data_IF_023606919934
#
_entry.id   IF_023606919934
#
_cell.length_a   1.000
_cell.length_b   1.000
_cell.length_c   1.000
_cell.angle_alpha   90.00
_cell.angle_beta   90.00
_cell.angle_gamma   90.00
#
_symmetry.space_group_name_H-M   'P 1'
#
loop_
_entity.id
_entity.type
_entity.pdbx_description
1 polymer ?
#
# COMPACT_ATOMS: atom_id res chain seq x y z
N UNK A 1 -2.76 -1.75 -20.88
CA UNK A 1 -0.97 -2.08 -20.20
C UNK A 1 -0.61 -0.16 -20.27
N UNK A 2 -0.38 -0.21 -18.73
CA UNK A 2 0.52 1.49 -18.31
C UNK A 2 1.99 0.85 -18.15
N UNK A 3 2.58 1.61 -18.40
CA UNK A 3 4.43 1.26 -18.33
C UNK A 3 5.13 3.01 -17.92
N UNK A 4 5.42 2.94 -16.26
CA UNK A 4 6.32 3.33 -15.58
C UNK A 4 7.55 3.45 -15.84
N UNK A 5 8.67 4.54 -16.18
CA UNK A 5 10.32 4.15 -15.84
C UNK A 5 10.56 4.76 -15.06
N UNK A 6 11.78 4.59 -14.35
CA UNK A 6 12.25 5.28 -13.35
C UNK A 6 13.91 5.26 -13.27
N UNK A 7 14.14 6.13 -13.56
CA UNK A 7 15.81 5.97 -13.64
C UNK A 7 16.78 5.70 -14.22
N UNK A 8 15.63 4.61 -15.61
CA UNK A 8 16.28 4.57 -16.78
C UNK A 8 16.67 2.93 -16.87
N UNK A 9 16.11 2.59 -16.00
CA UNK A 9 16.21 0.86 -15.96
C UNK A 9 15.39 0.08 -15.57
N UNK A 10 14.63 0.68 -14.63
CA UNK A 10 13.63 -0.01 -13.97
C UNK A 10 12.10 0.39 -14.62
N UNK A 11 11.58 -0.44 -14.86
CA UNK A 11 10.30 -0.38 -15.19
C UNK A 11 9.05 -1.45 -14.55
N UNK A 12 8.13 -0.85 -14.78
CA UNK A 12 6.71 -0.70 -13.99
C UNK A 12 5.57 -1.62 -14.90
N UNK A 13 5.17 -2.11 -15.38
CA UNK A 13 4.18 -2.47 -16.48
C UNK A 13 2.64 -2.62 -15.38
N UNK A 14 1.85 -1.90 -15.79
CA UNK A 14 0.59 -2.14 -15.17
C UNK A 14 -0.56 -2.99 -16.00
N UNK A 15 -1.35 -3.68 -15.45
CA UNK A 15 -2.41 -3.92 -16.30
C UNK A 15 -3.73 -3.84 -15.13
N UNK A 16 -4.96 -3.56 -16.22
CA UNK A 16 -6.40 -2.81 -15.39
C UNK A 16 -7.35 -3.88 -16.10
N UNK A 17 -8.57 -3.65 -15.14
CA UNK A 17 -9.82 -4.28 -15.93
C UNK A 17 -10.78 -3.40 -17.06
N UNK A 18 -11.75 -3.67 -17.15
CA UNK A 18 -12.82 -2.99 -18.18
C UNK A 18 -13.80 -1.97 -16.88
N UNK A 19 -13.17 -2.22 -15.48
CA UNK A 19 -13.66 -1.22 -14.88
C UNK A 19 -12.42 0.30 -14.20
N UNK A 20 -11.55 -0.32 -15.10
CA UNK A 20 -10.04 0.12 -14.81
C UNK A 20 -9.59 0.52 -13.08
N UNK A 21 -9.86 -1.03 -12.95
CA UNK A 21 -8.87 -1.48 -11.70
C UNK A 21 -7.76 -2.36 -11.66
N UNK A 22 -6.74 -1.99 -11.50
CA UNK A 22 -5.29 -2.01 -11.30
C UNK A 22 -5.42 -3.64 -11.08
N UNK A 23 -5.40 -4.81 -12.12
CA UNK A 23 -5.21 -6.03 -11.77
C UNK A 23 -3.70 -6.76 -12.31
N UNK A 24 -2.88 -6.27 -12.39
CA UNK A 24 -1.55 -6.86 -12.03
C UNK A 24 -0.59 -5.62 -12.10
N UNK A 25 0.52 -5.81 -11.25
CA UNK A 25 1.70 -4.95 -11.51
C UNK A 25 2.56 -6.06 -11.80
N UNK A 26 3.95 -5.51 -13.24
CA UNK A 26 5.04 -6.11 -13.15
C UNK A 26 6.13 -5.64 -13.05
N UNK A 27 6.83 -5.67 -11.72
CA UNK A 27 8.23 -5.51 -11.86
C UNK A 27 9.58 -5.82 -12.83
N UNK A 28 9.84 -5.27 -13.78
CA UNK A 28 11.42 -5.73 -14.56
C UNK A 28 10.52 -6.90 -15.25
N UNK A 29 9.94 -6.82 -15.32
CA UNK A 29 9.48 -8.03 -16.34
C UNK A 29 9.09 -9.80 -15.99
N UNK A 30 9.48 -9.56 -14.69
CA UNK A 30 10.07 -11.01 -13.79
C UNK A 30 9.17 -10.97 -12.40
N UNK A 31 8.83 -9.92 -11.84
CA UNK A 31 8.21 -10.27 -10.51
C UNK A 31 6.90 -10.03 -10.78
N UNK A 32 5.37 -10.71 -10.80
CA UNK A 32 4.17 -10.65 -11.13
C UNK A 32 3.56 -10.01 -9.60
N UNK A 33 2.59 -9.19 -9.63
CA UNK A 33 1.89 -9.09 -8.13
C UNK A 33 0.13 -8.76 -8.81
N UNK A 34 -0.64 -10.16 -8.27
CA UNK A 34 -1.97 -10.11 -8.81
C UNK A 34 -2.58 -9.03 -7.75
N UNK A 35 -3.93 -8.16 -7.98
CA UNK A 35 -4.67 -7.62 -7.36
C UNK A 35 -6.10 -8.29 -7.64
N UNK A 36 -6.85 -8.58 -6.53
CA UNK A 36 -8.19 -8.94 -6.26
C UNK A 36 -9.25 -7.76 -5.77
N UNK A 37 -10.38 -7.63 -6.13
CA UNK A 37 -11.07 -6.25 -5.47
C UNK A 37 -12.68 -7.38 -5.17
N UNK A 38 -13.33 -6.68 -4.44
CA UNK A 38 -14.75 -6.30 -3.98
C UNK A 38 -15.41 -5.74 -4.85
N UNK A 39 -16.66 -5.95 -4.79
CA UNK A 39 -17.43 -4.51 -5.67
C UNK A 39 -17.40 -3.10 -5.46
N UNK A 40 -17.09 -2.64 -4.19
CA UNK A 40 -16.78 -1.25 -3.68
C UNK A 40 -15.47 -1.24 -3.94
N UNK A 41 -14.66 -1.83 -4.72
CA UNK A 41 -13.05 -1.14 -5.51
C UNK A 41 -12.02 -1.38 -4.18
N UNK A 42 -12.15 -2.43 -3.19
CA UNK A 42 -11.37 -2.35 -2.14
C UNK A 42 -10.49 -3.88 -2.51
N UNK A 43 -9.00 -3.58 -2.57
CA UNK A 43 -8.03 -4.49 -2.46
C UNK A 43 -8.66 -5.63 -1.78
N UNK A 44 -8.83 -7.02 -1.80
CA UNK A 44 -9.10 -7.71 -0.68
C UNK A 44 -7.89 -8.75 -0.83
N UNK A 45 -7.20 -9.53 -1.59
CA UNK A 45 -6.15 -10.33 -1.85
C UNK A 45 -5.24 -9.43 -3.03
N UNK A 46 -3.67 -9.61 -2.61
CA UNK A 46 -2.62 -9.39 -3.80
C UNK A 46 -2.16 -11.01 -3.54
N UNK A 47 -1.64 -11.66 -4.77
CA UNK A 47 -1.01 -12.57 -5.09
C UNK A 47 0.44 -12.23 -5.64
N UNK A 48 1.33 -12.75 -5.41
CA UNK A 48 2.70 -13.01 -6.14
C UNK A 48 2.82 -14.20 -7.40
N UNK A 49 3.28 -14.00 -7.97
CA UNK A 49 3.93 -15.32 -9.17
C UNK A 49 4.89 -15.01 -9.86
N UNK A 50 5.77 -15.90 -9.75
CA UNK A 50 6.87 -15.89 -10.85
C UNK A 50 6.84 -17.55 -11.56
N UNK A 51 7.16 -17.13 -13.06
CA UNK A 51 7.00 -18.02 -13.71
C UNK A 51 5.89 -19.17 -13.74
N UNK A 52 5.20 -18.48 -14.11
CA UNK A 52 3.10 -18.92 -14.04
C UNK A 52 3.06 -19.86 -12.79
N UNK A 53 4.07 -20.03 -11.70
CA UNK A 53 3.18 -19.75 -10.27
C UNK A 53 2.41 -19.03 -9.68
N UNK A 54 1.44 -18.86 -9.11
CA UNK A 54 0.64 -17.46 -8.17
C UNK A 54 0.17 -18.09 -6.83
N UNK A 55 0.65 -17.55 -6.13
CA UNK A 55 0.67 -17.88 -4.66
C UNK A 55 -0.16 -16.71 -3.70
N UNK A 56 -0.99 -16.43 -2.87
CA UNK A 56 -1.94 -15.44 -1.42
C UNK A 56 -0.42 -15.03 -0.98
N UNK A 57 -0.26 -13.53 -0.87
CA UNK A 57 0.70 -12.98 -0.96
C UNK A 57 0.51 -11.97 0.71
N UNK A 58 -1.01 -11.60 0.52
CA UNK A 58 -1.10 -10.43 1.49
C UNK A 58 -2.79 -10.58 1.25
N UNK A 59 -3.70 -10.37 2.69
CA UNK A 59 -5.13 -10.04 2.86
C UNK A 59 -5.19 -9.21 3.61
N UNK A 60 -6.52 -7.98 3.09
CA UNK A 60 -6.77 -6.77 3.32
C UNK A 60 -8.41 -6.76 3.70
N UNK A 61 -8.32 -6.38 4.70
CA UNK A 61 -9.48 -6.01 5.80
C UNK A 61 -10.30 -5.06 5.95
N UNK A 62 -10.78 -4.14 5.13
CA UNK A 62 -11.89 -3.18 5.84
C UNK A 62 -13.11 -2.74 6.40
N UNK A 63 -12.87 -1.77 7.05
CA UNK A 63 -13.41 -1.11 7.79
C UNK A 63 -15.05 -0.93 7.10
N UNK A 64 -16.57 -1.23 7.82
CA UNK A 64 -17.57 -1.32 6.76
C UNK A 64 -18.03 -0.07 6.67
N UNK A 65 -17.58 1.42 7.91
CA UNK A 65 -18.13 2.71 7.47
C UNK A 65 -17.59 3.56 6.00
N UNK A 66 -16.06 3.29 5.71
CA UNK A 66 -15.36 4.21 4.34
C UNK A 66 -15.02 2.99 3.36
N UNK A 67 -14.99 3.47 2.69
CA UNK A 67 -13.92 2.07 1.19
C UNK A 67 -12.45 2.85 1.55
N UNK A 68 -12.34 3.57 1.56
CA UNK A 68 -10.94 3.47 2.00
C UNK A 68 -10.11 3.24 3.16
N UNK A 69 -10.39 2.57 4.21
CA UNK A 69 -10.65 2.33 5.64
C UNK A 69 -9.94 1.46 5.82
N UNK A 70 -8.51 1.14 5.31
CA UNK A 70 -7.96 -0.11 5.86
C UNK A 70 -7.97 -0.71 7.41
N UNK A 71 -8.49 -2.00 7.76
CA UNK A 71 -8.74 -2.27 8.72
C UNK A 71 -7.60 -3.23 9.28
N UNK A 72 -6.80 -4.40 8.50
CA UNK A 72 -6.22 -5.20 8.94
C UNK A 72 -5.70 -5.08 7.99
N UNK A 73 -4.16 -6.06 7.68
CA UNK A 73 -2.80 -6.64 6.61
C UNK A 73 -2.65 -7.67 7.09
N UNK A 74 -2.92 -9.00 6.44
CA UNK A 74 -2.03 -10.15 7.18
C UNK A 74 -1.37 -10.29 6.13
N UNK A 75 -0.09 -11.00 6.07
CA UNK A 75 0.76 -11.31 4.94
C UNK A 75 1.40 -12.61 5.30
N UNK A 76 1.34 -13.43 4.02
CA UNK A 76 1.50 -15.05 4.78
C UNK A 76 2.89 -15.42 4.64
N UNK A 77 3.69 -14.36 3.73
CA UNK A 77 5.30 -14.91 3.82
C UNK A 77 6.19 -14.44 5.03
N UNK A 78 5.12 -13.33 5.67
CA UNK A 78 6.15 -12.90 6.96
C UNK A 78 5.16 -13.68 8.52
N UNK A 79 3.94 -14.02 8.16
CA UNK A 79 3.19 -14.48 9.14
C UNK A 79 2.75 -13.51 9.92
N UNK A 80 2.61 -12.48 9.79
CA UNK A 80 2.25 -11.05 10.07
C UNK A 80 0.95 -10.58 10.13
N UNK A 81 0.55 -9.74 11.36
CA UNK A 81 -0.95 -9.20 11.37
C UNK A 81 -0.97 -8.22 11.71
N UNK A 82 -1.43 -7.10 11.46
CA UNK A 82 -1.07 -5.62 11.39
C UNK A 82 -3.02 -4.91 11.23
N UNK A 83 -2.86 -4.32 12.25
CA UNK A 83 -4.21 -3.44 12.43
C UNK A 83 -3.76 -2.45 12.64
N UNK A 84 -4.49 -1.04 11.63
CA UNK A 84 -4.40 0.23 11.00
C UNK A 84 -5.07 1.03 11.88
N UNK A 85 -4.12 2.37 12.16
CA UNK A 85 -5.49 3.34 12.21
C UNK A 85 -5.09 4.46 11.71
N UNK A 86 -6.59 5.88 11.70
CA UNK A 86 -6.23 6.73 10.94
C UNK A 86 -7.09 7.88 11.61
N UNK A 87 -6.93 8.88 10.85
CA UNK A 87 -7.11 10.38 11.04
C UNK A 87 -8.73 10.49 10.65
N UNK A 88 -9.06 11.85 10.48
CA UNK A 88 -10.75 11.95 9.93
C UNK A 88 -10.74 12.10 8.63
N UNK A 89 -9.60 12.35 8.29
CA UNK A 89 -9.47 12.70 6.83
C UNK A 89 -8.98 10.94 6.26
N UNK A 90 -8.62 9.93 6.74
CA UNK A 90 -8.60 8.40 6.45
C UNK A 90 -7.04 8.14 6.34
N UNK A 91 -6.39 9.08 6.73
CA UNK A 91 -4.67 8.84 6.32
C UNK A 91 -4.26 7.66 7.33
N UNK A 92 -3.49 6.75 6.74
CA UNK A 92 -3.41 5.98 8.29
C UNK A 92 -1.90 6.58 9.06
N UNK A 93 -2.75 6.67 10.03
CA UNK A 93 -1.59 7.26 10.94
C UNK A 93 -0.72 6.35 12.16
N UNK A 94 -1.28 5.29 11.98
CA UNK A 94 -0.36 4.18 12.90
C UNK A 94 -0.86 2.92 11.97
N UNK A 95 0.32 1.96 12.19
CA UNK A 95 0.00 0.17 12.34
C UNK A 95 0.59 -0.59 13.83
N UNK A 96 -0.53 -1.28 13.99
CA UNK A 96 -0.10 -1.55 15.60
C UNK A 96 -0.42 -3.30 15.33
N UNK A 97 0.17 -4.23 16.04
CA UNK A 97 0.49 -5.70 16.02
C UNK A 97 0.23 -6.28 17.60
N UNK A 98 -0.45 -7.62 17.70
CA UNK A 98 -0.62 -8.11 19.01
C UNK A 98 0.70 -8.11 19.51
N UNK A 99 1.04 -6.95 20.72
CA UNK A 99 2.20 -7.32 21.84
C UNK A 99 1.80 -7.49 23.11
N UNK A 100 2.46 -7.98 23.75
CA UNK A 100 2.51 -8.15 25.67
C UNK A 100 3.23 -6.68 26.46
N UNK A 101 3.73 -6.28 24.76
CA UNK A 101 4.60 -4.88 25.55
C UNK A 101 3.66 -3.85 24.63
N UNK A 102 4.59 -2.67 24.04
CA UNK A 102 4.17 -1.55 23.27
C UNK A 102 3.92 -2.45 21.57
N UNK A 103 2.47 -2.34 21.55
CA UNK A 103 1.66 -2.60 20.16
C UNK A 103 1.93 -2.13 18.61
N UNK A 104 2.97 -0.37 19.08
CA UNK A 104 3.68 0.16 17.78
C UNK A 104 4.34 -0.34 17.06
N UNK A 105 4.10 -0.44 16.00
CA UNK A 105 5.02 -1.25 14.82
C UNK A 105 5.65 -0.21 14.31
N UNK A 106 4.69 0.82 13.56
CA UNK A 106 5.16 2.12 13.02
C UNK A 106 4.56 3.09 12.85
N UNK A 107 4.49 4.50 12.90
CA UNK A 107 4.06 5.54 12.88
C UNK A 107 4.10 6.64 11.34
N UNK A 108 2.99 6.89 11.11
CA UNK A 108 3.05 7.84 10.00
C UNK A 108 2.63 9.35 10.31
N UNK A 109 3.41 10.04 10.03
CA UNK A 109 2.88 11.91 9.64
C UNK A 109 2.55 12.20 8.30
N UNK A 110 1.87 13.55 7.80
CA UNK A 110 1.66 13.79 6.80
C UNK A 110 1.76 15.03 6.32
N UNK A 111 2.64 15.53 5.43
CA UNK A 111 1.61 17.08 4.84
C UNK A 111 1.03 17.31 4.10
N UNK A 112 0.00 18.47 3.90
CA UNK A 112 -1.19 18.69 3.77
C UNK A 112 -1.43 18.09 2.25
N UNK A 113 -0.37 17.74 1.40
CA UNK A 113 -0.48 17.38 0.36
C UNK A 113 -0.54 15.92 0.14
N UNK A 114 -0.21 15.15 1.29
CA UNK A 114 -0.03 13.84 1.96
C UNK A 114 1.33 13.14 1.91
N UNK A 115 2.70 13.85 1.71
CA UNK A 115 3.78 13.57 1.48
C UNK A 115 3.74 12.99 3.00
N UNK A 116 4.34 11.73 3.10
CA UNK A 116 4.41 10.78 4.16
C UNK A 116 5.98 10.89 4.90
N UNK A 117 5.59 11.28 6.60
CA UNK A 117 7.07 10.83 7.40
C UNK A 117 6.82 9.73 8.08
N UNK A 118 7.50 8.63 7.74
CA UNK A 118 7.98 7.64 8.85
C UNK A 118 8.48 8.07 10.05
N UNK A 119 7.70 7.51 11.47
CA UNK A 119 8.11 7.81 12.63
C UNK A 119 8.14 6.22 13.17
N UNK A 120 9.34 6.30 14.54
CA UNK A 120 9.35 5.21 14.95
C UNK A 120 8.33 5.35 15.75
N UNK A 121 8.13 3.89 16.75
CA UNK A 121 7.20 3.65 18.10
C UNK A 121 7.28 5.04 18.75
N UNK A 122 8.22 5.19 19.09
CA UNK A 122 7.95 6.76 19.68
C UNK A 122 8.32 7.91 19.36
N UNK A 123 7.84 8.43 18.33
CA UNK A 123 7.41 9.23 17.34
C UNK A 123 9.07 10.08 17.19
N UNK A 124 9.92 9.49 17.14
CA UNK A 124 11.47 9.79 16.21
C UNK A 124 11.08 9.49 14.60
N UNK A 125 12.39 10.68 14.24
CA UNK A 125 12.10 10.34 12.89
C UNK A 125 12.62 9.17 11.96
N UNK A 126 12.15 8.28 11.52
CA UNK A 126 12.54 7.08 11.14
C UNK A 126 13.98 6.76 10.00
N UNK A 127 15.02 6.52 10.45
CA UNK A 127 16.49 6.58 9.90
C UNK A 127 16.29 6.26 8.11
N UNK A 128 14.99 5.48 8.28
CA UNK A 128 14.96 5.02 6.86
C UNK A 128 13.38 5.39 6.72
N UNK A 129 13.21 6.32 5.33
CA UNK A 129 11.85 6.84 5.13
C UNK A 129 11.12 6.12 3.89
N UNK A 130 10.88 5.09 4.59
CA UNK A 130 9.96 3.46 3.72
C UNK A 130 9.38 2.89 4.82
N UNK A 131 8.25 2.23 4.79
CA UNK A 131 7.81 1.42 5.48
C UNK A 131 8.34 0.33 6.02
N UNK A 132 8.82 -0.34 7.31
CA UNK A 132 9.56 -1.49 7.96
C UNK A 132 8.25 -2.59 7.57
N UNK A 133 7.33 -2.51 7.40
CA UNK A 133 6.36 -3.62 7.06
C UNK A 133 6.14 -3.43 5.54
N UNK A 134 6.01 -2.80 5.13
CA UNK A 134 6.41 -3.00 3.29
C UNK A 134 4.59 -2.50 3.45
N UNK A 135 4.04 -1.83 4.24
CA UNK A 135 2.68 -0.98 4.45
C UNK A 135 2.65 0.28 2.50
N UNK A 136 1.97 -0.17 2.06
CA UNK A 136 1.72 0.83 0.91
C UNK A 136 0.48 1.98 1.15
N UNK A 137 -0.11 1.62 2.14
CA UNK A 137 -1.55 2.40 2.03
C UNK A 137 -1.33 3.32 3.30
N UNK A 138 -1.51 4.49 3.01
CA UNK A 138 -1.14 5.94 3.31
C UNK A 138 -1.83 7.01 3.21
N UNK A 139 -1.46 8.19 3.13
CA UNK A 139 -2.54 9.07 2.68
C UNK A 139 -4.15 8.53 2.13
N UNK A 140 -4.73 9.45 2.96
CA UNK A 140 -6.59 9.26 2.18
C UNK A 140 -6.64 7.54 2.21
N UNK A 141 -5.58 6.53 3.01
CA UNK A 141 -6.20 5.14 3.04
C UNK A 141 -5.78 4.65 1.87
N UNK A 142 -5.29 5.42 0.80
CA UNK A 142 -4.85 4.62 -0.61
C UNK A 142 -3.83 4.28 -0.84
N UNK A 143 -3.68 3.90 -1.47
CA UNK A 143 -2.13 2.50 -1.99
C UNK A 143 -0.90 3.94 -2.52
N UNK A 144 -0.17 3.91 -2.21
CA UNK A 144 1.45 4.87 -2.58
C UNK A 144 2.18 3.80 -3.17
N UNK A 145 2.39 3.23 -4.49
CA UNK A 145 3.74 2.53 -5.21
C UNK A 145 4.86 2.77 -4.82
N UNK A 146 5.70 2.39 -4.13
CA UNK A 146 7.31 2.57 -3.14
C UNK A 146 8.19 3.22 -4.49
N UNK A 147 8.15 2.48 -5.59
CA UNK A 147 8.58 2.38 -7.02
C UNK A 147 8.66 4.37 -7.18
N UNK A 148 7.84 4.22 -7.26
CA UNK A 148 7.17 5.61 -8.42
C UNK A 148 6.93 6.66 -7.50
N UNK A 149 6.80 6.37 -6.59
CA UNK A 149 5.82 7.25 -5.04
C UNK A 149 4.57 8.18 -5.51
N UNK A 150 4.05 7.41 -6.67
CA UNK A 150 2.52 7.67 -6.82
C UNK A 150 1.54 6.99 -6.00
N UNK A 151 0.55 7.81 -5.93
CA UNK A 151 -0.69 7.47 -4.98
C UNK A 151 -1.46 7.31 -6.20
N UNK A 152 -2.51 5.61 -6.41
CA UNK A 152 -3.23 5.33 -6.65
C UNK A 152 -4.33 5.62 -6.15
N UNK A 153 -5.21 6.94 -6.96
CA UNK A 153 -6.41 7.60 -6.82
C UNK A 153 -7.49 6.65 -7.87
N UNK A 154 -7.37 5.47 -8.00
CA UNK A 154 -8.58 4.84 -8.64
C UNK A 154 -8.13 5.04 -10.11
N UNK A 155 -8.85 5.69 -10.82
CA UNK A 155 -8.67 6.50 -12.03
C UNK A 155 -7.45 7.16 -12.36
N UNK A 156 -6.60 7.77 -11.37
CA UNK A 156 -6.06 8.52 -11.89
C UNK A 156 -4.21 8.33 -10.73
N UNK A 157 -3.66 8.93 -11.03
CA UNK A 157 -2.35 8.79 -10.05
C UNK A 157 -2.64 10.06 -9.17
N UNK A 158 -1.39 10.15 -8.55
CA UNK A 158 -1.53 11.43 -7.77
C UNK A 158 0.18 11.85 -7.49
N UNK A 159 0.33 12.71 -7.36
CA UNK A 159 1.49 12.94 -6.84
C UNK A 159 1.61 13.83 -5.58
N UNK A 160 2.11 13.34 -4.84
CA UNK A 160 2.17 13.98 -2.91
C UNK A 160 2.78 14.97 -3.20
N UNK A 161 4.18 15.26 -3.27
CA UNK A 161 5.54 16.18 -3.79
C UNK A 161 4.65 17.39 -4.30
N UNK A 162 4.14 16.99 -5.15
CA UNK A 162 3.10 18.28 -6.41
C UNK A 162 1.95 18.72 -5.75
N UNK A 163 1.31 18.00 -4.84
CA UNK A 163 0.04 17.79 -5.10
C UNK A 163 -1.09 17.69 -6.17
N UNK A 164 -0.79 17.39 -6.82
CA UNK A 164 -1.89 16.81 -8.09
C UNK A 164 -1.35 15.76 -8.87
#
# INVERSE_FOLDING_TARGET
>A
MAQVVSGGVDTMDFEYDGLHRRIQKVDNGSSTTGYYYNEQWQCILESEGTGGSEAAKVVYIWRPHYVDALAVRMRADEDDEHFFTHDANFNVTAAVEEATGDPMVERYAYTPYGEATYLEENYDVATAQVSAIGNEHLYTGRRTDPETGLQLNRYRYYHQQLGR
#
